data_IF_604192817766
#
_entry.id   IF_604192817766
#
_cell.length_a   1.000
_cell.length_b   1.000
_cell.length_c   1.000
_cell.angle_alpha   90.00
_cell.angle_beta   90.00
_cell.angle_gamma   90.00
#
_symmetry.space_group_name_H-M   'P 1'
#
loop_
_entity.id
_entity.type
_entity.pdbx_description
1 polymer ?
#
# COMPACT_ATOMS: atom_id res chain seq x y z
N UNK A 1 1.52 -24.30 -28.52
CA UNK A 1 -0.22 -23.94 -27.94
C UNK A 1 -1.10 -23.42 -28.79
N UNK A 2 -1.33 -22.29 -28.73
CA UNK A 2 -2.70 -21.53 -29.17
C UNK A 2 -3.07 -21.44 -30.75
N UNK A 3 -2.31 -22.27 -31.45
CA UNK A 3 -2.23 -22.67 -32.52
C UNK A 3 -3.22 -23.96 -33.20
N UNK A 4 -3.51 -24.73 -32.02
CA UNK A 4 -4.28 -25.59 -32.02
C UNK A 4 -5.45 -25.41 -31.72
N UNK A 5 -5.73 -24.22 -30.78
CA UNK A 5 -6.99 -23.81 -29.83
C UNK A 5 -8.33 -22.96 -31.04
N UNK A 6 -8.73 -23.52 -31.41
CA UNK A 6 -10.28 -22.91 -32.08
C UNK A 6 -11.05 -21.74 -31.88
N UNK A 7 -10.73 -21.27 -30.44
CA UNK A 7 -11.51 -20.55 -29.84
C UNK A 7 -10.70 -19.32 -29.07
N UNK A 8 -11.18 -17.78 -29.25
CA UNK A 8 -10.86 -17.06 -28.14
C UNK A 8 -11.38 -17.19 -27.11
N UNK A 9 -10.97 -17.41 -25.65
CA UNK A 9 -11.35 -17.39 -24.13
C UNK A 9 -11.24 -16.82 -23.96
N UNK A 10 -11.56 -16.09 -22.43
CA UNK A 10 -12.12 -14.88 -21.36
C UNK A 10 -12.27 -13.53 -22.19
N UNK A 11 -11.28 -12.82 -21.74
CA UNK A 11 -10.66 -11.26 -21.95
C UNK A 11 -10.27 -11.40 -23.81
N UNK A 12 -9.90 -12.62 -23.98
CA UNK A 12 -9.41 -12.68 -25.24
C UNK A 12 -10.64 -12.65 -26.47
N UNK A 13 -11.88 -13.16 -25.91
CA UNK A 13 -12.77 -13.44 -26.92
C UNK A 13 -13.49 -11.57 -27.32
N UNK A 14 -12.66 -10.82 -26.72
CA UNK A 14 -13.25 -9.45 -27.18
C UNK A 14 -12.29 -8.48 -28.13
N UNK A 15 -11.17 -9.52 -28.48
CA UNK A 15 -10.36 -9.43 -29.70
C UNK A 15 -10.35 -9.40 -30.74
N UNK A 16 -10.69 -8.64 -32.13
CA UNK A 16 -10.70 -8.95 -33.22
C UNK A 16 -9.75 -10.03 -34.44
N UNK A 17 -8.82 -9.62 -33.80
CA UNK A 17 -7.60 -10.88 -34.35
C UNK A 17 -7.47 -11.86 -33.26
N UNK A 18 -6.97 -13.37 -33.73
CA UNK A 18 -6.50 -14.68 -32.81
C UNK A 18 -5.65 -14.40 -32.26
N UNK A 19 -5.21 -15.23 -30.89
CA UNK A 19 -4.15 -15.02 -29.86
C UNK A 19 -3.13 -14.62 -30.63
N UNK A 20 -2.58 -15.70 -31.55
CA UNK A 20 -1.27 -15.77 -32.19
C UNK A 20 -1.05 -14.83 -33.08
N UNK A 21 -2.33 -13.97 -34.05
CA UNK A 21 -1.90 -12.65 -34.64
C UNK A 21 -1.59 -11.27 -33.75
N UNK A 22 -2.35 -11.45 -32.59
CA UNK A 22 -2.15 -10.54 -31.68
C UNK A 22 -0.97 -10.58 -30.80
N UNK A 23 -0.19 -11.63 -30.45
CA UNK A 23 1.22 -11.74 -30.46
C UNK A 23 2.55 -11.38 -31.32
N UNK A 24 1.91 -11.90 -32.43
CA UNK A 24 2.85 -11.63 -33.70
C UNK A 24 2.78 -10.13 -33.85
N UNK A 25 1.77 -9.74 -33.83
CA UNK A 25 2.07 -8.07 -34.01
C UNK A 25 2.60 -7.34 -32.71
N UNK A 26 2.49 -8.20 -31.93
CA UNK A 26 2.92 -7.05 -31.00
C UNK A 26 4.26 -7.51 -29.96
N UNK A 27 4.61 -8.26 -30.83
CA UNK A 27 6.38 -8.93 -30.46
C UNK A 27 7.30 -8.27 -30.83
N UNK A 28 8.70 -7.88 -30.31
CA UNK A 28 9.41 -7.32 -31.05
C UNK A 28 10.74 -7.97 -31.39
N UNK A 29 11.50 -7.64 -31.85
CA UNK A 29 12.97 -8.55 -31.91
C UNK A 29 13.70 -8.35 -30.61
N UNK A 30 14.22 -9.28 -29.98
CA UNK A 30 15.42 -9.53 -29.69
C UNK A 30 16.38 -8.17 -29.68
N UNK A 31 17.09 -7.87 -30.71
CA UNK A 31 18.07 -7.00 -31.72
C UNK A 31 17.47 -5.06 -30.98
N UNK A 32 16.24 -5.36 -29.94
CA UNK A 32 15.57 -3.93 -29.64
C UNK A 32 15.92 -4.05 -27.95
N UNK A 33 16.25 -5.12 -27.72
CA UNK A 33 16.70 -5.45 -25.97
C UNK A 33 18.22 -4.58 -25.39
N UNK A 34 19.10 -4.25 -26.43
CA UNK A 34 20.55 -3.38 -26.30
C UNK A 34 20.31 -1.97 -25.93
N UNK A 35 18.74 -1.70 -26.93
CA UNK A 35 18.71 -0.17 -27.71
C UNK A 35 17.45 0.52 -26.41
N UNK A 36 16.58 -0.71 -26.16
CA UNK A 36 15.56 -0.41 -24.74
C UNK A 36 16.33 0.09 -23.68
N UNK A 37 17.41 -0.99 -23.64
CA UNK A 37 18.48 -0.73 -22.43
C UNK A 37 19.25 0.86 -22.25
N UNK A 38 19.39 0.68 -23.38
CA UNK A 38 20.22 2.18 -23.35
C UNK A 38 19.83 3.57 -23.33
N UNK A 39 18.18 3.57 -24.07
CA UNK A 39 17.27 4.47 -23.88
C UNK A 39 16.95 4.64 -22.58
N UNK A 40 16.58 3.31 -21.54
CA UNK A 40 16.59 3.23 -20.11
C UNK A 40 17.39 4.14 -19.33
N UNK A 41 18.76 3.83 -19.51
CA UNK A 41 19.61 4.17 -18.99
C UNK A 41 19.83 5.62 -19.23
N UNK A 42 19.72 6.29 -20.34
CA UNK A 42 20.01 7.84 -20.52
C UNK A 42 19.23 8.39 -19.64
N UNK A 43 18.00 7.80 -19.48
CA UNK A 43 16.40 8.78 -18.99
C UNK A 43 16.73 7.99 -17.05
N UNK A 44 17.67 7.32 -16.75
CA UNK A 44 17.52 6.59 -15.19
C UNK A 44 16.94 5.98 -14.50
N UNK A 45 16.00 5.24 -15.60
CA UNK A 45 14.98 3.89 -15.38
C UNK A 45 15.69 3.02 -15.63
N UNK A 46 15.76 1.48 -14.63
CA UNK A 46 16.11 0.16 -15.17
C UNK A 46 15.36 -0.36 -16.18
N UNK A 47 15.58 -1.33 -17.12
CA UNK A 47 15.43 -1.77 -17.91
C UNK A 47 14.97 -3.14 -17.45
N UNK A 48 13.85 -3.22 -17.46
CA UNK A 48 13.06 -4.73 -17.35
C UNK A 48 12.00 -5.44 -18.42
N UNK A 49 12.25 -6.92 -18.00
CA UNK A 49 11.27 -7.88 -18.83
C UNK A 49 10.80 -8.70 -18.28
N UNK A 50 10.22 -9.77 -18.83
CA UNK A 50 9.51 -10.72 -18.56
C UNK A 50 10.27 -11.88 -19.62
N UNK A 51 11.04 -12.55 -19.07
CA UNK A 51 10.96 -14.31 -20.75
C UNK A 51 10.24 -15.02 -20.16
N UNK A 52 10.21 -15.30 -21.51
CA UNK A 52 8.46 -16.67 -21.54
C UNK A 52 9.34 -18.32 -21.52
N UNK A 53 10.67 -18.26 -21.87
CA UNK A 53 11.17 -19.24 -22.41
C UNK A 53 12.42 -19.56 -21.92
N UNK A 54 13.29 -20.83 -21.98
CA UNK A 54 14.84 -20.61 -21.60
C UNK A 54 15.86 -19.71 -22.83
N UNK A 55 15.78 -19.52 -23.82
CA UNK A 55 16.37 -18.95 -24.59
C UNK A 55 16.00 -16.96 -24.39
N UNK A 56 15.18 -16.93 -23.75
CA UNK A 56 15.08 -15.56 -23.85
C UNK A 56 15.52 -15.06 -21.78
N UNK A 57 15.11 -16.12 -21.10
CA UNK A 57 15.87 -15.95 -19.81
C UNK A 57 17.67 -15.79 -20.22
N UNK A 58 18.33 -16.59 -20.92
CA UNK A 58 19.12 -16.44 -21.30
C UNK A 58 19.61 -14.89 -21.81
N UNK A 59 19.18 -14.72 -22.86
CA UNK A 59 19.30 -13.40 -23.68
C UNK A 59 18.91 -12.40 -22.70
N UNK A 60 18.20 -12.19 -21.80
CA UNK A 60 17.76 -11.18 -21.14
C UNK A 60 18.73 -11.03 -19.92
N UNK A 61 18.69 -12.31 -18.99
CA UNK A 61 20.15 -12.19 -18.04
C UNK A 61 21.44 -11.28 -18.15
N UNK A 62 21.91 -11.08 -19.07
CA UNK A 62 23.37 -9.70 -18.91
C UNK A 62 22.43 -7.95 -18.63
N UNK A 63 21.01 -8.07 -19.35
CA UNK A 63 20.67 -6.65 -19.41
C UNK A 63 19.56 -6.30 -18.21
N UNK A 64 19.31 -7.15 -17.39
CA UNK A 64 18.15 -6.77 -16.25
C UNK A 64 18.65 -6.83 -14.84
N UNK A 65 18.72 -5.97 -13.71
CA UNK A 65 18.97 -6.12 -12.43
C UNK A 65 17.97 -6.82 -11.82
N UNK A 66 16.66 -7.90 -12.07
CA UNK A 66 16.04 -8.99 -11.45
C UNK A 66 15.21 -9.49 -12.44
N UNK A 67 15.01 -10.67 -11.92
CA UNK A 67 14.06 -11.68 -13.05
C UNK A 67 12.57 -11.39 -12.73
N UNK A 68 11.56 -11.44 -14.11
CA UNK A 68 10.00 -11.48 -13.67
C UNK A 68 9.40 -12.39 -14.29
N UNK A 69 8.84 -12.81 -13.31
CA UNK A 69 8.21 -14.29 -13.77
C UNK A 69 6.90 -13.81 -13.77
N UNK A 70 5.98 -13.77 -15.12
CA UNK A 70 4.29 -13.64 -15.25
C UNK A 70 3.90 -15.04 -14.83
N UNK A 71 2.30 -14.64 -13.73
CA UNK A 71 1.52 -15.50 -13.97
C UNK A 71 1.20 -16.78 -14.32
N UNK A 72 1.66 -16.91 -15.58
CA UNK A 72 1.31 -18.27 -16.80
C UNK A 72 2.58 -18.87 -16.15
N UNK A 73 3.88 -18.13 -15.98
CA UNK A 73 5.12 -19.72 -15.34
C UNK A 73 5.41 -20.18 -13.81
N UNK A 74 4.08 -19.47 -13.07
CA UNK A 74 4.03 -19.91 -11.80
C UNK A 74 4.01 -21.57 -11.64
N UNK A 75 3.82 -22.21 -12.09
CA UNK A 75 3.65 -23.74 -12.11
C UNK A 75 4.92 -24.32 -12.71
N UNK A 76 5.39 -23.49 -13.78
CA UNK A 76 6.67 -23.54 -14.61
C UNK A 76 7.78 -23.78 -13.91
N UNK A 77 7.97 -24.82 -12.59
CA UNK A 77 9.01 -25.21 -11.69
C UNK A 77 10.39 -24.65 -12.10
N UNK A 78 11.00 -25.85 -13.48
CA UNK A 78 12.18 -25.48 -13.33
C UNK A 78 12.79 -24.67 -14.21
N UNK A 79 11.92 -23.43 -15.21
CA UNK A 79 12.15 -22.22 -15.43
C UNK A 79 12.12 -21.28 -13.85
N UNK A 80 11.56 -21.53 -13.00
CA UNK A 80 11.19 -20.87 -11.97
C UNK A 80 13.12 -20.94 -10.94
N UNK A 81 13.34 -22.10 -11.08
CA UNK A 81 14.95 -22.44 -10.36
C UNK A 81 15.94 -21.95 -11.58
N UNK A 82 15.45 -21.96 -13.07
CA UNK A 82 16.75 -21.86 -13.78
C UNK A 82 16.70 -20.03 -13.38
N UNK A 83 15.65 -19.72 -13.66
CA UNK A 83 16.28 -17.76 -13.12
C UNK A 83 16.83 -17.89 -11.69
N UNK A 84 16.12 -18.58 -10.74
CA UNK A 84 16.74 -18.22 -9.62
C UNK A 84 18.06 -18.66 -9.41
N UNK A 85 18.69 -19.87 -9.90
CA UNK A 85 20.42 -19.81 -10.41
C UNK A 85 21.34 -19.11 -10.39
N UNK A 86 20.52 -17.88 -11.54
CA UNK A 86 21.23 -16.82 -11.82
C UNK A 86 21.84 -15.52 -11.03
N UNK A 87 21.11 -16.20 -9.59
CA UNK A 87 21.69 -15.62 -8.75
C UNK A 87 21.23 -13.35 -8.21
N UNK A 88 19.94 -13.39 -9.35
CA UNK A 88 19.68 -12.26 -9.53
C UNK A 88 18.46 -12.10 -8.51
N UNK A 89 17.41 -11.09 -7.71
CA UNK A 89 16.81 -10.94 -7.37
C UNK A 89 15.09 -11.32 -8.06
N UNK A 90 14.34 -12.02 -7.84
CA UNK A 90 13.31 -12.50 -8.87
C UNK A 90 11.81 -11.95 -8.29
N UNK A 91 10.94 -11.52 -8.99
CA UNK A 91 9.75 -11.17 -9.03
C UNK A 91 8.70 -12.26 -9.35
N UNK A 92 7.88 -12.39 -8.56
CA UNK A 92 6.55 -13.72 -9.89
C UNK A 92 5.34 -13.23 -9.16
N UNK A 93 4.92 -12.89 -10.22
CA UNK A 93 2.89 -12.86 -10.00
C UNK A 93 1.96 -13.99 -10.39
N UNK A 94 1.30 -13.86 -8.92
CA UNK A 94 0.59 -15.44 -8.51
C UNK A 94 -0.81 -15.16 -8.81
N UNK A 95 -1.57 -14.42 -10.15
CA UNK A 95 -2.58 -14.83 -10.66
C UNK A 95 -3.09 -15.62 -11.19
N UNK A 96 -4.53 -16.15 -11.44
CA UNK A 96 -4.86 -17.66 -11.87
C UNK A 96 -4.40 -18.74 -11.37
N UNK A 97 -3.96 -18.78 -10.01
CA UNK A 97 -3.07 -19.58 -9.19
C UNK A 97 -3.72 -20.17 -7.90
N UNK A 98 -3.80 -21.27 -7.14
CA UNK A 98 -3.98 -21.18 -5.95
C UNK A 98 -3.10 -21.38 -4.94
N UNK A 99 -3.44 -21.30 -3.73
CA UNK A 99 -2.03 -21.40 -2.82
C UNK A 99 -1.07 -22.68 -2.79
N UNK A 100 -1.80 -23.27 -3.22
CA UNK A 100 -0.59 -24.63 -3.31
C UNK A 100 0.56 -24.31 -4.28
N UNK A 101 -0.24 -24.29 -5.80
CA UNK A 101 1.09 -23.64 -6.68
C UNK A 101 1.58 -22.26 -6.33
N UNK A 102 1.16 -21.58 -5.48
CA UNK A 102 2.18 -20.50 -5.03
C UNK A 102 3.16 -21.21 -4.20
N UNK A 103 2.93 -21.68 -3.30
CA UNK A 103 3.89 -22.83 -2.61
C UNK A 103 4.77 -23.28 -3.00
N UNK A 104 4.24 -24.10 -4.08
CA UNK A 104 5.69 -24.75 -4.83
C UNK A 104 6.58 -23.89 -5.25
N UNK A 105 6.10 -22.88 -5.95
CA UNK A 105 6.58 -21.79 -6.45
C UNK A 105 7.79 -21.06 -5.40
N UNK A 106 7.13 -20.57 -4.40
CA UNK A 106 7.89 -19.58 -3.94
C UNK A 106 8.82 -20.91 -3.40
N UNK A 107 8.36 -22.05 -2.67
CA UNK A 107 9.91 -22.98 -1.79
C UNK A 107 11.01 -23.40 -2.98
N UNK A 108 10.36 -23.71 -4.27
CA UNK A 108 11.28 -24.05 -5.28
C UNK A 108 12.55 -22.90 -5.46
N UNK A 109 11.89 -21.24 -5.73
CA UNK A 109 13.19 -20.26 -5.67
C UNK A 109 13.61 -20.06 -4.81
N UNK A 110 12.92 -20.08 -3.25
CA UNK A 110 13.87 -19.80 -1.89
C UNK A 110 14.80 -21.06 -1.54
N UNK A 111 14.77 -21.88 -2.13
CA UNK A 111 15.60 -23.03 -1.91
C UNK A 111 17.10 -22.85 -2.54
N UNK A 112 17.24 -22.03 -3.88
CA UNK A 112 18.48 -21.24 -4.70
C UNK A 112 18.29 -20.00 -4.35
N UNK A 113 17.51 -19.11 -4.13
CA UNK A 113 17.16 -17.80 -3.97
C UNK A 113 16.60 -17.32 -3.10
N UNK A 114 17.34 -16.78 -2.28
CA UNK A 114 16.20 -15.72 -0.95
C UNK A 114 15.93 -14.94 -1.35
N UNK A 115 16.18 -13.60 -2.59
CA UNK A 115 16.33 -12.84 -3.26
C UNK A 115 14.59 -12.57 -3.87
N UNK A 116 13.42 -12.99 -3.23
CA UNK A 116 12.20 -12.96 -4.17
C UNK A 116 11.34 -12.02 -3.06
N UNK A 117 10.59 -11.20 -4.32
CA UNK A 117 8.92 -10.40 -4.40
C UNK A 117 8.06 -11.67 -5.04
N UNK A 118 7.10 -11.67 -4.36
CA UNK A 118 5.53 -12.51 -4.30
C UNK A 118 4.63 -11.01 -4.50
N UNK A 119 3.90 -10.96 -5.48
CA UNK A 119 3.27 -10.18 -6.13
C UNK A 119 1.61 -10.73 -6.19
N UNK A 120 0.69 -10.01 -5.23
CA UNK A 120 -0.90 -10.86 -5.59
C UNK A 120 -1.02 -10.20 -7.19
N UNK A 121 -2.08 -10.97 -7.63
CA UNK A 121 -2.13 -10.63 -8.57
C UNK A 121 -3.83 -11.35 -8.92
N UNK A 122 -4.79 -10.52 -9.98
CA UNK A 122 -5.96 -10.94 -10.46
C UNK A 122 -5.66 -10.83 -12.08
N UNK A 123 -5.97 -11.60 -12.76
CA UNK A 123 -5.28 -12.10 -13.91
C UNK A 123 -6.73 -11.93 -14.80
N UNK A 124 -7.03 -10.65 -14.84
CA UNK A 124 -7.97 -10.50 -15.60
C UNK A 124 -7.71 -9.11 -16.55
N UNK A 125 -7.05 -8.84 -17.60
CA UNK A 125 -7.67 -7.62 -18.35
C UNK A 125 -8.33 -6.94 -19.10
N UNK A 126 -9.32 -7.14 -18.63
CA UNK A 126 -10.57 -6.05 -18.99
C UNK A 126 -10.59 -4.79 -18.05
N UNK A 127 -11.33 -3.99 -18.79
CA UNK A 127 -11.60 -2.54 -18.14
C UNK A 127 -12.52 -2.47 -17.49
N UNK A 128 -12.76 -3.83 -16.77
CA UNK A 128 -14.52 -3.64 -16.14
C UNK A 128 -14.78 -3.49 -14.38
N UNK A 129 -15.52 -2.49 -14.00
CA UNK A 129 -15.55 -2.34 -12.66
C UNK A 129 -15.64 -3.63 -11.58
N UNK A 130 -16.18 -4.56 -12.42
CA UNK A 130 -16.61 -5.93 -11.65
C UNK A 130 -14.97 -6.83 -10.84
N UNK A 131 -13.99 -6.24 -11.74
CA UNK A 131 -12.24 -6.72 -11.51
C UNK A 131 -11.99 -6.49 -9.97
N UNK A 132 -12.79 -4.83 -9.66
CA UNK A 132 -12.45 -4.58 -8.12
C UNK A 132 -12.92 -5.78 -7.39
N UNK A 133 -14.01 -6.19 -7.69
CA UNK A 133 -14.98 -7.52 -6.57
C UNK A 133 -13.60 -8.26 -6.48
N UNK A 134 -12.98 -9.12 -7.31
CA UNK A 134 -12.09 -9.61 -7.46
C UNK A 134 -10.43 -9.98 -7.17
N UNK A 135 -9.86 -8.55 -7.03
CA UNK A 135 -8.68 -8.32 -6.77
C UNK A 135 -8.44 -9.41 -5.42
N UNK A 136 -9.20 -9.20 -4.44
CA UNK A 136 -8.81 -9.87 -3.14
C UNK A 136 -7.53 -9.66 -2.54
N UNK A 137 -7.18 -8.36 -2.06
CA UNK A 137 -6.30 -7.72 -1.70
C UNK A 137 -5.84 -8.07 -0.24
N UNK A 138 -6.62 -8.98 0.70
CA UNK A 138 -6.58 -9.66 1.98
C UNK A 138 -5.49 -10.55 1.91
N UNK A 139 -5.47 -11.49 0.44
CA UNK A 139 -4.04 -12.03 0.01
C UNK A 139 -3.21 -11.70 0.18
N UNK A 140 -2.60 -10.73 0.64
CA UNK A 140 -1.76 -10.45 1.04
C UNK A 140 -1.26 -10.49 2.59
N UNK A 141 -2.09 -10.69 3.65
CA UNK A 141 -2.19 -11.02 4.75
C UNK A 141 -1.58 -12.34 5.01
N UNK A 142 -2.45 -13.19 3.88
CA UNK A 142 -2.39 -14.59 3.99
C UNK A 142 -0.62 -14.89 3.31
N UNK A 143 -0.02 -14.00 2.45
CA UNK A 143 1.26 -14.42 2.35
C UNK A 143 2.40 -13.51 3.35
N UNK A 144 2.02 -12.84 4.07
CA UNK A 144 2.89 -12.04 5.24
C UNK A 144 3.03 -13.22 6.35
N UNK A 145 1.84 -13.73 6.58
CA UNK A 145 2.07 -14.66 7.45
C UNK A 145 2.75 -16.46 7.04
N UNK A 146 2.41 -16.77 5.81
CA UNK A 146 2.92 -17.53 5.03
C UNK A 146 4.52 -17.51 4.66
N UNK A 147 4.99 -16.46 4.30
CA UNK A 147 5.90 -15.67 4.00
C UNK A 147 6.37 -14.91 4.16
N UNK A 148 7.02 -14.78 5.93
CA UNK A 148 7.33 -13.68 6.77
C UNK A 148 8.56 -12.68 6.49
N UNK A 149 9.55 -13.34 5.27
CA UNK A 149 10.75 -12.97 4.90
C UNK A 149 10.79 -12.63 3.34
N UNK A 150 9.36 -12.91 2.63
CA UNK A 150 9.35 -12.88 1.38
C UNK A 150 8.87 -11.24 0.84
N UNK A 151 9.25 -10.13 0.23
CA UNK A 151 8.65 -9.08 -0.16
C UNK A 151 7.40 -9.36 -0.43
N UNK A 152 6.54 -8.58 -0.11
CA UNK A 152 5.37 -8.77 -0.98
C UNK A 152 5.04 -7.61 -2.20
N UNK A 153 4.07 -7.51 -2.96
CA UNK A 153 3.78 -6.76 -4.31
C UNK A 153 2.61 -6.83 -4.84
N UNK A 154 2.01 -5.78 -5.30
CA UNK A 154 0.94 -6.13 -6.06
C UNK A 154 0.83 -5.92 -7.36
N UNK A 155 0.48 -6.57 -8.38
CA UNK A 155 0.77 -6.86 -10.14
C UNK A 155 -0.86 -6.46 -10.21
N UNK A 156 -1.33 -5.79 -10.89
CA UNK A 156 -3.14 -4.54 -10.91
C UNK A 156 -2.67 -4.18 -12.35
N UNK A 157 -4.15 -4.59 -12.54
CA UNK A 157 -4.71 -4.50 -14.26
C UNK A 157 -6.09 -3.93 -14.31
N UNK A 158 -6.66 -3.32 -12.48
CA UNK A 158 -7.56 -2.35 -12.58
C UNK A 158 -7.11 -0.53 -13.27
N UNK A 159 -8.32 0.12 -13.16
CA UNK A 159 -7.46 1.48 -13.71
C UNK A 159 -7.45 2.39 -12.04
N UNK A 160 -7.94 1.90 -11.27
CA UNK A 160 -7.74 3.02 -9.85
C UNK A 160 -6.26 2.84 -9.27
N UNK A 161 -6.52 4.28 -8.72
CA UNK A 161 -5.50 4.37 -7.71
C UNK A 161 -5.63 3.12 -6.12
N UNK A 162 -6.87 3.87 -5.88
CA UNK A 162 -7.40 2.72 -4.41
C UNK A 162 -6.33 0.74 -4.04
N UNK A 163 -6.69 0.16 -5.39
CA UNK A 163 -5.80 -1.17 -4.63
C UNK A 163 -4.46 -0.68 -4.80
N UNK A 164 -3.80 0.09 -5.24
CA UNK A 164 -2.48 0.39 -4.99
C UNK A 164 -2.15 1.06 -3.58
N UNK A 165 -2.70 1.70 -3.19
CA UNK A 165 -2.90 2.10 -1.75
C UNK A 165 -3.20 1.39 -0.46
N UNK A 166 -4.23 0.48 -1.31
CA UNK A 166 -5.36 -0.75 -0.11
C UNK A 166 -3.80 -1.70 -0.05
N UNK A 167 -2.83 -2.13 -1.29
CA UNK A 167 -1.86 -3.10 -1.32
C UNK A 167 -0.82 -2.51 -0.68
N UNK A 168 -0.43 -1.32 -0.92
CA UNK A 168 0.71 -1.19 0.03
C UNK A 168 0.08 -0.64 1.38
N UNK A 169 -0.75 -0.33 2.02
CA UNK A 169 -0.97 -0.40 3.64
C UNK A 169 -1.24 -1.83 3.99
N UNK A 170 -1.14 -2.83 3.02
CA UNK A 170 -1.37 -4.44 3.46
C UNK A 170 0.15 -4.69 3.75
N UNK A 171 1.17 -4.10 3.29
CA UNK A 171 2.56 -4.65 3.67
C UNK A 171 3.45 -4.71 1.95
N UNK A 172 2.66 -4.67 0.77
CA UNK A 172 3.33 -4.23 -0.23
C UNK A 172 4.37 -3.46 -0.29
N UNK A 173 5.10 -3.42 -1.50
CA UNK A 173 6.70 -3.17 -1.71
C UNK A 173 6.89 -2.40 -2.84
N UNK A 174 5.91 -3.47 -3.27
CA UNK A 174 6.32 -3.29 -4.94
C UNK A 174 5.04 -3.20 -5.51
N UNK A 175 4.87 -2.37 -6.58
CA UNK A 175 3.74 -2.07 -7.53
C UNK A 175 3.84 -2.15 -9.01
N UNK A 176 3.03 -3.14 -9.61
CA UNK A 176 3.33 -3.29 -11.10
C UNK A 176 2.09 -3.23 -11.61
N UNK A 177 2.00 -2.12 -12.96
CA UNK A 177 0.88 -1.56 -13.66
C UNK A 177 0.77 -1.40 -15.14
N UNK A 178 0.47 -1.83 -15.66
CA UNK A 178 0.49 -1.90 -17.32
C UNK A 178 0.63 0.17 -17.56
N UNK A 179 1.38 0.48 -18.56
CA UNK A 179 1.69 2.06 -19.03
C UNK A 179 1.70 2.33 -20.36
N UNK A 180 0.83 3.20 -20.33
CA UNK A 180 0.86 4.00 -21.73
C UNK A 180 1.10 5.41 -21.90
N UNK A 181 0.80 5.63 -23.01
CA UNK A 181 0.86 7.35 -23.33
C UNK A 181 -0.11 7.86 -23.33
N UNK A 182 -1.15 7.08 -23.83
CA UNK A 182 -2.65 7.58 -24.33
C UNK A 182 -3.17 6.14 -23.92
N UNK A 183 -4.01 6.21 -23.48
CA UNK A 183 -5.36 4.96 -23.41
C UNK A 183 -6.21 4.90 -24.95
N UNK A 184 -6.37 6.14 -25.88
CA UNK A 184 -6.98 6.31 -27.17
C UNK A 184 -6.16 5.16 -28.22
N UNK A 185 -5.14 4.64 -27.62
CA UNK A 185 -4.20 3.81 -28.77
C UNK A 185 -5.25 2.62 -28.79
N UNK A 186 -4.52 1.70 -30.09
CA UNK A 186 -5.29 0.39 -30.37
C UNK A 186 -4.45 -0.53 -29.79
N UNK A 187 -4.90 -1.51 -29.04
CA UNK A 187 -4.17 -2.65 -28.78
C UNK A 187 -5.13 -3.43 -27.32
N UNK A 188 -4.51 -4.45 -27.08
CA UNK A 188 -5.12 -5.36 -26.27
C UNK A 188 -5.32 -4.48 -24.26
N UNK A 189 -4.01 -3.74 -24.31
CA UNK A 189 -3.74 -3.03 -23.25
C UNK A 189 -3.98 -1.82 -23.04
N UNK A 190 -4.31 -0.97 -23.60
CA UNK A 190 -3.87 0.59 -24.03
C UNK A 190 -5.33 0.91 -22.71
N UNK A 191 -6.19 -0.07 -22.83
CA UNK A 191 -7.57 0.66 -22.02
C UNK A 191 -7.64 0.61 -20.57
N UNK A 192 -6.89 0.04 -20.15
CA UNK A 192 -6.45 -0.26 -18.72
C UNK A 192 -5.29 0.06 -18.28
N UNK A 193 -4.19 0.32 -19.11
CA UNK A 193 -3.26 1.05 -18.70
C UNK A 193 -3.32 2.50 -18.02
N UNK A 194 -1.94 2.85 -17.46
CA UNK A 194 -2.00 4.15 -16.74
C UNK A 194 -1.69 4.96 -17.36
N UNK A 195 -2.03 6.28 -17.53
CA UNK A 195 -1.43 6.90 -18.15
C UNK A 195 -0.73 7.91 -17.65
N UNK A 196 0.49 8.94 -18.06
CA UNK A 196 1.17 9.75 -17.83
C UNK A 196 0.53 10.47 -16.22
N UNK A 197 -0.91 11.26 -16.45
CA UNK A 197 -1.06 11.59 -15.38
C UNK A 197 -1.64 10.73 -13.96
N UNK A 198 -2.11 9.83 -14.54
CA UNK A 198 -2.41 8.33 -13.55
C UNK A 198 -1.38 7.97 -12.86
N UNK A 199 -0.63 7.53 -13.01
CA UNK A 199 0.70 7.02 -13.02
C UNK A 199 1.54 8.31 -11.76
N UNK A 200 1.22 9.06 -12.42
CA UNK A 200 1.88 10.75 -11.57
C UNK A 200 0.72 10.24 -10.02
N UNK A 201 -0.16 10.31 -10.56
CA UNK A 201 -0.90 10.65 -9.12
C UNK A 201 -0.91 9.89 -8.24
N UNK A 202 -1.04 8.21 -8.61
CA UNK A 202 -1.08 7.19 -7.94
C UNK A 202 0.65 7.11 -7.40
N UNK A 203 1.31 7.69 -7.96
CA UNK A 203 2.79 7.58 -7.28
C UNK A 203 2.80 8.98 -5.81
N UNK A 204 2.45 9.75 -6.22
CA UNK A 204 2.03 11.29 -5.37
C UNK A 204 1.08 10.37 -3.93
N UNK A 205 -0.03 10.05 -4.31
CA UNK A 205 -0.97 9.11 -3.05
C UNK A 205 -0.38 8.43 -2.86
N UNK A 206 0.40 7.49 -2.89
CA UNK A 206 1.21 6.85 -2.69
C UNK A 206 2.19 6.89 -1.55
N UNK A 207 2.84 7.98 -1.96
CA UNK A 207 4.27 8.77 -1.29
C UNK A 207 3.51 9.69 0.39
N UNK A 208 2.33 10.08 -0.45
CA UNK A 208 1.55 10.95 0.60
C UNK A 208 1.07 9.48 1.74
N UNK A 209 0.45 8.55 1.35
CA UNK A 209 -0.18 7.73 2.23
C UNK A 209 0.86 6.75 3.33
N UNK A 210 2.65 6.89 2.72
CA UNK A 210 3.84 6.11 3.18
C UNK A 210 3.62 7.42 4.55
N UNK A 211 3.91 8.52 3.80
CA UNK A 211 3.97 9.57 5.05
C UNK A 211 3.37 9.88 5.97
N UNK A 212 2.00 9.24 5.87
CA UNK A 212 1.15 9.00 6.77
C UNK A 212 0.86 7.73 7.64
N UNK A 213 1.58 7.04 7.54
CA UNK A 213 1.45 6.30 9.01
C UNK A 213 1.98 6.12 9.95
N UNK A 214 3.01 6.88 9.84
CA UNK A 214 3.53 7.61 11.04
C UNK A 214 3.66 6.80 12.30
N UNK A 215 3.73 7.18 13.66
CA UNK A 215 3.47 5.53 14.47
C UNK A 215 2.60 5.53 14.84
N UNK A 216 2.76 4.17 15.41
CA UNK A 216 1.64 3.13 16.07
C UNK A 216 1.25 3.81 17.29
N UNK A 217 1.65 4.42 18.07
CA UNK A 217 1.17 5.42 19.39
C UNK A 217 0.64 6.82 19.27
N UNK A 218 -0.20 6.77 20.03
CA UNK A 218 -1.23 8.30 19.91
C UNK A 218 -0.56 8.74 20.99
N UNK A 219 -0.33 9.90 20.81
CA UNK A 219 0.19 10.92 21.37
C UNK A 219 0.12 12.11 20.84
N UNK A 220 0.22 13.45 21.37
CA UNK A 220 -0.09 15.07 20.72
C UNK A 220 0.71 14.72 19.93
N UNK A 221 0.70 15.88 18.79
CA UNK A 221 1.51 15.99 17.91
C UNK A 221 1.96 17.24 17.40
N UNK A 222 3.14 17.87 17.13
CA UNK A 222 4.31 18.44 17.62
C UNK A 222 3.30 19.90 17.33
N UNK A 223 2.95 19.97 15.95
CA UNK A 223 1.70 20.50 15.26
C UNK A 223 0.06 20.66 16.47
N UNK A 224 0.33 20.06 17.32
CA UNK A 224 -1.31 19.94 18.13
C UNK A 224 -1.00 20.86 19.81
N UNK A 225 0.03 21.18 19.93
CA UNK A 225 0.37 21.28 21.27
C UNK A 225 -0.48 22.72 21.77
N UNK A 226 -0.38 23.14 21.26
CA UNK A 226 -1.15 24.75 21.08
C UNK A 226 -3.08 24.55 21.23
N UNK A 227 -3.70 23.80 20.21
CA UNK A 227 -4.28 23.09 20.08
C UNK A 227 -4.88 22.46 21.42
N UNK A 228 -3.88 21.65 21.62
CA UNK A 228 -4.24 20.37 23.09
C UNK A 228 -4.63 21.39 23.78
N UNK A 229 -3.85 23.01 24.40
CA UNK A 229 -4.61 24.02 25.31
C UNK A 229 -5.81 24.20 25.22
N UNK A 230 -6.28 25.07 23.87
CA UNK A 230 -7.30 26.04 23.47
C UNK A 230 -8.42 24.90 23.47
N UNK A 231 -8.27 23.79 22.91
CA UNK A 231 -9.75 22.70 22.30
C UNK A 231 -10.03 22.07 23.67
N UNK A 232 -9.13 21.88 24.87
CA UNK A 232 -9.68 20.85 25.73
C UNK A 232 -10.38 21.82 26.82
N UNK A 233 -10.82 20.80 27.42
CA UNK A 233 -11.71 21.41 29.25
C UNK A 233 -10.45 21.42 30.24
N UNK A 234 -10.96 21.98 31.54
CA UNK A 234 -10.52 21.87 32.33
C UNK A 234 -11.34 22.62 33.61
N UNK A 235 -11.50 22.19 34.85
CA UNK A 235 -12.51 22.24 36.04
C UNK A 235 -12.23 24.06 35.78
N UNK A 236 -13.27 24.96 36.42
CA UNK A 236 -13.57 26.04 36.37
C UNK A 236 -14.12 26.48 37.22
N UNK A 237 -14.56 27.05 38.54
CA UNK A 237 -15.52 27.67 39.08
C UNK A 237 -16.09 28.21 38.52
N UNK A 238 -17.86 27.96 38.70
CA UNK A 238 -19.11 27.74 38.10
C UNK A 238 -20.01 29.04 38.74
N UNK A 239 -19.39 29.68 40.15
CA UNK A 239 -19.86 30.61 40.60
C UNK A 239 -18.41 31.33 41.34
N UNK A 240 -18.58 32.47 42.00
CA UNK A 240 -17.46 32.99 42.74
C UNK A 240 -17.86 31.85 44.15
N UNK A 241 -15.99 31.45 44.63
CA UNK A 241 -15.85 31.08 45.66
C UNK A 241 -15.39 31.18 47.04
N UNK A 242 -15.47 31.30 47.90
CA UNK A 242 -14.86 31.85 48.84
C UNK A 242 -13.75 30.87 49.54
N UNK A 243 -12.69 31.19 49.92
CA UNK A 243 -11.55 30.52 50.99
C UNK A 243 -12.20 30.07 52.06
N UNK A 244 -11.98 28.89 52.53
CA UNK A 244 -12.73 27.51 52.94
C UNK A 244 -14.19 26.87 52.69
N UNK A 245 -14.32 27.49 51.61
CA UNK A 245 -15.53 26.50 51.37
C UNK A 245 -15.34 25.11 50.91
N UNK A 246 -16.26 24.48 50.77
CA UNK A 246 -16.48 22.85 50.41
C UNK A 246 -16.28 22.43 48.95
N UNK A 247 -15.84 22.53 47.97
CA UNK A 247 -16.03 22.13 46.38
C UNK A 247 -17.34 20.37 46.48
N UNK A 248 -19.10 22.05 45.83
CA UNK A 248 -19.47 20.40 45.44
C UNK A 248 -19.79 20.81 44.62
N UNK A 249 -20.25 19.79 43.82
CA UNK A 249 -20.72 19.02 42.27
C UNK A 249 -21.02 20.46 41.66
N UNK A 250 -21.84 21.38 41.33
CA UNK A 250 -22.87 22.45 41.43
C UNK A 250 -22.03 23.50 41.46
N UNK A 251 -20.78 23.65 42.25
CA UNK A 251 -19.90 24.85 41.84
C UNK A 251 -18.40 24.37 41.05
N UNK A 252 -18.46 23.83 40.49
CA UNK A 252 -17.99 23.22 39.51
C UNK A 252 -18.28 23.24 37.41
N UNK A 253 -17.53 23.94 36.74
CA UNK A 253 -18.00 24.19 35.54
C UNK A 253 -16.89 23.29 34.90
N UNK A 254 -17.27 22.86 33.37
CA UNK A 254 -16.39 22.01 32.72
C UNK A 254 -16.20 23.03 31.46
N UNK A 255 -15.30 23.67 30.69
CA UNK A 255 -14.90 24.67 29.91
C UNK A 255 -13.72 24.71 29.31
N UNK A 256 -13.62 25.32 28.49
CA UNK A 256 -12.27 25.84 27.53
C UNK A 256 -11.74 27.44 28.24
N UNK A 257 -10.38 27.46 27.53
CA UNK A 257 -9.50 26.14 27.06
C UNK A 257 -8.81 26.05 28.41
N UNK A 258 -8.35 24.76 28.80
CA UNK A 258 -7.17 23.93 29.52
C UNK A 258 -6.10 24.44 29.95
N UNK A 259 -5.78 25.31 30.63
CA UNK A 259 -4.40 25.99 31.16
C UNK A 259 -3.17 24.76 31.08
N UNK A 260 -2.36 24.89 31.08
CA UNK A 260 -0.67 24.05 31.63
C UNK A 260 -1.55 24.48 33.31
N UNK A 261 -1.35 23.13 33.80
CA UNK A 261 -1.53 23.25 35.49
C UNK A 261 -3.31 23.00 35.66
N UNK A 262 -4.16 23.48 34.87
CA UNK A 262 -5.29 23.10 35.45
C UNK A 262 -6.11 22.17 35.59
N UNK A 263 -6.90 21.76 36.36
CA UNK A 263 -7.27 20.25 36.63
C UNK A 263 -7.88 20.08 35.94
N UNK A 264 -7.77 18.49 35.16
CA UNK A 264 -8.58 17.81 33.88
C UNK A 264 -10.52 17.51 34.77
N UNK A 265 -10.95 17.47 33.94
CA UNK A 265 -12.49 16.78 33.81
C UNK A 265 -13.06 15.68 34.58
N UNK A 266 -11.61 15.23 33.94
CA UNK A 266 -11.75 13.50 34.79
C UNK A 266 -10.99 13.01 36.20
N UNK A 267 -11.19 14.50 36.49
CA UNK A 267 -9.96 14.61 37.98
C UNK A 267 -11.17 15.08 38.72
N UNK A 268 -12.77 15.52 38.03
CA UNK A 268 -13.81 15.98 39.73
C UNK A 268 -14.13 15.52 41.05
N UNK A 269 -13.55 14.24 40.72
CA UNK A 269 -14.30 13.19 41.92
C UNK A 269 -13.08 13.61 42.88
N UNK A 270 -11.92 13.61 42.15
CA UNK A 270 -11.06 14.24 43.31
C UNK A 270 -10.93 15.81 44.05
N UNK A 271 -11.98 16.90 43.45
CA UNK A 271 -11.76 18.08 43.67
C UNK A 271 -12.68 18.24 44.70
N UNK A 272 -14.25 17.09 44.45
CA UNK A 272 -15.44 17.15 45.10
C UNK A 272 -15.26 16.95 46.99
N UNK A 273 -15.66 17.65 47.66
CA UNK A 273 -14.60 17.59 49.07
C UNK A 273 -13.69 17.91 49.98
N UNK A 274 -13.25 18.87 48.56
CA UNK A 274 -11.40 19.43 48.91
C UNK A 274 -11.77 20.62 49.33
N UNK A 275 -11.13 21.78 50.06
CA UNK A 275 -11.45 23.25 50.52
C UNK A 275 -10.68 24.25 50.10
N UNK A 276 -11.29 25.07 49.31
CA UNK A 276 -10.73 26.63 48.77
C UNK A 276 -9.89 26.97 49.72
N UNK A 277 -8.48 26.89 49.42
CA UNK A 277 -7.49 27.91 50.27
C UNK A 277 -7.22 29.48 49.96
N UNK A 278 -8.24 29.69 49.00
CA UNK A 278 -8.27 31.42 48.37
C UNK A 278 -9.30 31.41 48.22
N UNK A 279 -9.73 32.84 47.84
CA UNK A 279 -11.18 33.23 47.11
C UNK A 279 -11.16 32.85 45.10
N UNK A 280 -11.76 32.39 44.52
CA UNK A 280 -11.83 32.00 43.42
C UNK A 280 -12.92 32.61 42.50
N UNK A 281 -13.14 33.18 41.50
CA UNK A 281 -14.13 34.08 40.81
C UNK A 281 -14.23 33.59 39.76
N UNK A 282 -15.77 32.98 39.15
CA UNK A 282 -16.74 32.69 38.63
C UNK A 282 -15.88 33.02 37.45
N UNK A 283 -15.43 31.56 36.82
CA UNK A 283 -14.93 31.18 35.75
C UNK A 283 -13.18 31.13 35.98
N UNK A 284 -12.78 30.95 36.57
CA UNK A 284 -11.78 31.01 37.15
C UNK A 284 -11.27 29.44 37.31
N UNK A 285 -9.92 28.52 36.69
CA UNK A 285 -9.65 27.37 36.27
C UNK A 285 -9.15 26.87 37.96
N UNK A 286 -8.98 25.99 38.27
CA UNK A 286 -9.04 25.20 39.49
C UNK A 286 -7.67 24.39 38.98
N UNK A 287 -6.80 24.33 40.16
CA UNK A 287 -5.76 23.93 40.26
C UNK A 287 -5.02 23.30 41.74
N UNK A 288 -4.41 22.27 41.41
CA UNK A 288 -4.43 21.67 42.72
C UNK A 288 -3.44 22.34 43.98
N UNK A 289 -3.10 23.25 43.60
CA UNK A 289 -2.10 24.06 44.94
C UNK A 289 -3.01 25.26 45.23
N UNK A 290 -4.36 25.30 45.35
CA UNK A 290 -5.11 26.03 45.46
C UNK A 290 -6.62 25.05 46.33
N UNK A 291 -6.37 23.85 46.38
CA UNK A 291 -7.39 23.25 47.07
C UNK A 291 -6.19 22.28 48.51
N UNK A 292 -7.35 22.23 49.36
CA UNK A 292 -6.87 22.15 50.72
C UNK A 292 -7.44 20.71 51.22
N UNK A 293 -7.13 19.68 52.03
CA UNK A 293 -7.61 18.93 52.47
C UNK A 293 -9.18 19.22 53.19
#
# INVERSE_FOLDING_TARGET
GFTHMDSKVSHQATWKKSVTEVYAAASVSQSWTPILKEECDKVGIDFFTSPYDYDSIEHVNPYIPAFKAGSGEIDWIEALEHMASKGKPMIIACGAADIADVQRAVQAILKINKQLCLMQCNTNYTASPDNYDHLHLNVLKTFSVMFPDVILGLSDHTHSVAPVLGAVTLGARMIERHFTDSNDREGPDHKFAMNPENWAKMVEETRLLERSFGSSDKFIAGNEQQTKVVQRRCLRAARDIKAGEVFTRDMIDVLRPATPGAIKPHEIENVIGKKALIDMPLGKELRWTELGS
#
